data_IF_734321030070
#
_entry.id   IF_734321030070
#
_cell.length_a   1.000
_cell.length_b   1.000
_cell.length_c   1.000
_cell.angle_alpha   90.00
_cell.angle_beta   90.00
_cell.angle_gamma   90.00
#
_symmetry.space_group_name_H-M   'P 1'
#
loop_
_entity.id
_entity.type
_entity.pdbx_description
1 polymer ?
#
# COMPACT_ATOMS: atom_id res chain seq x y z
N UNK A 1 -17.82 11.09 -2.78
CA UNK A 1 -19.45 11.22 -3.51
C UNK A 1 -20.04 10.00 -3.42
N UNK A 2 -21.63 10.34 -3.73
CA UNK A 2 -22.71 8.71 -3.50
C UNK A 2 -22.99 9.00 -4.96
N UNK A 3 -22.62 7.21 -5.55
CA UNK A 3 -23.46 6.65 -6.35
C UNK A 3 -24.92 5.86 -6.24
N UNK A 4 -25.96 6.21 -6.47
CA UNK A 4 -26.53 5.52 -6.36
C UNK A 4 -27.20 4.94 -7.64
N UNK A 5 -27.26 3.17 -7.95
CA UNK A 5 -27.72 2.23 -8.75
C UNK A 5 -28.83 2.19 -8.62
N UNK A 6 -30.10 2.43 -8.50
CA UNK A 6 -31.41 2.13 -8.80
C UNK A 6 -32.15 1.06 -9.61
N UNK A 7 -33.05 0.53 -9.23
CA UNK A 7 -33.92 -0.70 -10.25
C UNK A 7 -33.69 -0.44 -11.44
N UNK A 8 -33.51 0.69 -12.15
CA UNK A 8 -33.65 1.38 -13.51
C UNK A 8 -32.53 1.57 -14.00
N UNK A 9 -31.27 1.56 -13.66
CA UNK A 9 -30.11 2.02 -13.78
C UNK A 9 -29.42 0.97 -14.85
N UNK A 10 -29.05 1.80 -16.10
CA UNK A 10 -28.73 1.10 -17.54
C UNK A 10 -27.04 1.03 -16.81
N UNK A 11 -26.07 -0.05 -18.05
CA UNK A 11 -25.06 -0.83 -17.60
C UNK A 11 -24.32 0.21 -17.59
N UNK A 12 -24.33 1.81 -18.24
CA UNK A 12 -23.22 2.49 -17.54
C UNK A 12 -23.67 3.72 -16.84
N UNK A 13 -24.20 3.86 -15.84
CA UNK A 13 -24.34 4.81 -14.64
C UNK A 13 -23.48 4.62 -14.24
N UNK A 14 -22.81 6.35 -14.32
CA UNK A 14 -21.43 6.66 -13.26
C UNK A 14 -21.75 8.25 -12.87
N UNK A 15 -20.73 8.42 -11.90
CA UNK A 15 -20.83 10.11 -11.61
C UNK A 15 -19.14 10.37 -12.13
N UNK A 16 -19.14 11.64 -12.09
CA UNK A 16 -18.30 12.71 -13.15
C UNK A 16 -17.69 13.67 -11.90
N UNK A 17 -16.74 13.49 -12.04
CA UNK A 17 -15.63 14.72 -11.06
C UNK A 17 -14.65 15.34 -12.55
N UNK A 18 -14.58 16.49 -12.12
CA UNK A 18 -14.37 17.95 -13.21
C UNK A 18 -15.04 18.07 -14.43
N UNK A 19 -16.53 17.42 -14.10
CA UNK A 19 -16.93 17.96 -15.20
C UNK A 19 -16.57 18.78 -16.19
N UNK A 20 -16.23 19.88 -15.72
CA UNK A 20 -15.94 21.45 -16.86
C UNK A 20 -13.87 21.38 -16.75
N UNK A 21 -13.36 19.85 -16.97
CA UNK A 21 -12.33 20.05 -16.25
C UNK A 21 -11.63 20.17 -14.90
N UNK A 22 -10.56 19.32 -14.57
CA UNK A 22 -9.92 19.18 -13.07
C UNK A 22 -8.82 20.72 -13.26
N UNK A 23 -8.62 20.99 -12.31
CA UNK A 23 -7.89 22.38 -12.24
C UNK A 23 -5.98 22.02 -12.89
N UNK A 24 -5.62 20.84 -12.67
CA UNK A 24 -4.92 20.26 -13.37
C UNK A 24 -5.11 18.96 -13.95
N UNK A 25 -4.43 18.69 -14.78
CA UNK A 25 -4.69 17.40 -15.57
C UNK A 25 -3.98 16.48 -15.14
N UNK A 26 -4.45 15.19 -14.78
CA UNK A 26 -3.52 14.08 -14.32
C UNK A 26 -2.47 13.67 -15.07
N UNK A 27 -1.34 13.71 -14.52
CA UNK A 27 0.41 14.11 -14.91
C UNK A 27 0.76 12.33 -15.21
N UNK A 28 -0.36 11.28 -15.54
CA UNK A 28 0.27 10.19 -16.45
C UNK A 28 1.51 10.09 -17.00
N UNK A 29 2.23 9.47 -16.79
CA UNK A 29 3.65 8.92 -17.25
C UNK A 29 3.95 7.74 -17.27
N UNK A 30 4.98 7.26 -18.39
CA UNK A 30 5.68 5.81 -18.32
C UNK A 30 5.78 5.59 -16.59
N UNK A 31 5.35 4.43 -16.07
CA UNK A 31 5.46 4.23 -14.82
C UNK A 31 4.54 4.53 -13.47
N UNK A 32 4.42 5.60 -14.16
CA UNK A 32 3.13 6.23 -13.30
C UNK A 32 1.58 6.55 -14.21
N UNK A 33 0.88 5.27 -14.02
CA UNK A 33 -0.47 4.56 -14.35
C UNK A 33 -1.40 4.92 -13.34
N UNK A 34 -1.45 4.89 -12.20
CA UNK A 34 -1.90 4.68 -11.60
C UNK A 34 -2.76 5.63 -10.60
N UNK A 35 -3.88 5.17 -10.28
CA UNK A 35 -4.55 6.05 -9.20
C UNK A 35 -5.28 5.05 -8.54
N UNK A 36 -6.00 6.01 -6.93
CA UNK A 36 -6.05 5.15 -6.25
C UNK A 36 -7.85 5.93 -5.95
N UNK A 37 -9.03 4.93 -5.67
CA UNK A 37 -10.20 5.66 -4.89
C UNK A 37 -10.40 4.77 -3.51
N UNK A 38 -10.87 5.51 -2.95
CA UNK A 38 -11.51 4.73 -1.44
C UNK A 38 -12.83 4.82 -1.64
N UNK A 39 -13.53 3.22 -1.57
CA UNK A 39 -14.75 3.17 -1.93
C UNK A 39 -15.52 2.65 -0.93
N UNK A 40 -16.75 2.52 -0.94
CA UNK A 40 -17.20 1.80 0.15
C UNK A 40 -18.31 0.51 -0.91
N UNK A 41 -18.66 0.07 -0.99
CA UNK A 41 -19.90 -1.03 -1.75
C UNK A 41 -20.52 -2.32 -0.66
N UNK A 42 -21.71 -2.51 -0.99
CA UNK A 42 -22.70 -3.04 -0.23
C UNK A 42 -22.17 -4.58 -0.17
N UNK A 43 -21.39 -5.19 -1.46
CA UNK A 43 -21.02 -6.51 -1.41
C UNK A 43 -19.20 -6.47 -2.48
N UNK A 44 -18.73 -7.40 -2.08
CA UNK A 44 -17.39 -7.90 -2.22
C UNK A 44 -17.83 -8.36 -3.72
N UNK A 45 -17.28 -8.61 -4.32
CA UNK A 45 -17.09 -9.22 -6.18
C UNK A 45 -17.72 -7.88 -7.15
N UNK A 46 -17.57 -6.36 -6.63
CA UNK A 46 -18.27 -5.61 -7.66
C UNK A 46 -17.45 -4.55 -8.47
N UNK A 47 -17.57 -4.82 -9.47
CA UNK A 47 -16.59 -4.45 -10.81
C UNK A 47 -16.85 -2.81 -10.62
N UNK A 48 -15.98 -1.84 -10.20
CA UNK A 48 -15.78 -0.86 -10.80
C UNK A 48 -14.96 -0.51 -11.86
N UNK A 49 -15.61 0.45 -12.38
CA UNK A 49 -14.21 1.42 -13.55
C UNK A 49 -14.40 2.85 -13.26
N UNK A 50 -12.91 2.81 -13.79
CA UNK A 50 -12.36 4.57 -14.08
C UNK A 50 -12.24 4.94 -15.06
N UNK A 51 -12.97 5.92 -15.30
CA UNK A 51 -12.61 6.58 -16.67
C UNK A 51 -11.67 7.58 -16.71
N UNK A 52 -10.61 8.22 -17.16
CA UNK A 52 -10.23 9.25 -17.48
C UNK A 52 -10.57 9.75 -18.74
N UNK A 53 -10.69 11.41 -18.99
CA UNK A 53 -10.83 11.77 -20.45
C UNK A 53 -10.42 13.10 -20.77
N UNK A 54 -10.62 13.66 -21.83
CA UNK A 54 -10.34 15.18 -22.05
C UNK A 54 -11.78 15.63 -21.82
N UNK A 55 -11.90 16.63 -20.61
CA UNK A 55 -12.88 17.68 -20.79
C UNK A 55 -13.82 18.25 -22.03
N UNK A 56 -12.80 18.60 -22.66
CA UNK A 56 -13.15 19.03 -23.93
C UNK A 56 -13.21 18.53 -25.51
N UNK A 57 -12.48 17.05 -25.34
CA UNK A 57 -12.49 15.91 -26.73
C UNK A 57 -13.14 14.79 -25.91
N UNK A 58 -14.26 14.64 -25.95
CA UNK A 58 -15.06 13.19 -25.18
C UNK A 58 -14.51 11.89 -25.85
N UNK A 59 -13.45 12.03 -27.16
CA UNK A 59 -12.87 10.96 -28.18
C UNK A 59 -11.49 10.58 -27.41
N UNK A 60 -10.90 11.17 -26.66
CA UNK A 60 -9.94 10.95 -25.66
C UNK A 60 -10.12 10.41 -24.53
N UNK A 61 -10.01 9.66 -24.50
CA UNK A 61 -10.07 8.33 -23.02
C UNK A 61 -9.69 7.32 -22.62
N UNK A 62 -9.67 6.38 -21.35
CA UNK A 62 -9.34 5.22 -21.29
C UNK A 62 -10.14 4.82 -20.03
N UNK A 63 -9.90 3.38 -19.94
CA UNK A 63 -10.57 2.87 -18.76
C UNK A 63 -9.62 2.17 -18.52
N UNK A 64 -9.89 1.98 -17.26
CA UNK A 64 -9.50 1.02 -16.48
C UNK A 64 -10.70 0.04 -15.46
N UNK A 65 -10.22 -1.28 -15.05
CA UNK A 65 -11.63 -1.61 -13.58
C UNK A 65 -10.56 -2.15 -12.87
N UNK A 66 -10.96 -2.12 -11.76
CA UNK A 66 -10.83 -2.67 -10.34
C UNK A 66 -12.28 -3.54 -9.49
N UNK A 67 -11.88 -4.40 -8.52
CA UNK A 67 -12.61 -5.59 -8.20
C UNK A 67 -12.94 -5.31 -6.51
N UNK A 68 -13.72 -4.81 -6.10
CA UNK A 68 -14.62 -4.53 -5.01
C UNK A 68 -14.14 -5.68 -4.15
N UNK A 69 -13.20 -5.59 -2.99
CA UNK A 69 -12.45 -7.60 -2.26
C UNK A 69 -13.49 -7.15 -0.96
N UNK A 70 -14.21 -6.05 -0.33
CA UNK A 70 -14.82 -5.94 1.08
C UNK A 70 -16.23 -5.82 0.71
N UNK A 71 -17.34 -6.83 1.55
CA UNK A 71 -18.51 -6.35 1.96
C UNK A 71 -19.14 -5.49 2.92
N UNK A 72 -19.50 -4.34 2.88
CA UNK A 72 -20.30 -3.42 3.52
C UNK A 72 -18.89 -2.64 4.34
N UNK A 73 -17.87 -2.56 4.21
CA UNK A 73 -16.76 -1.64 4.50
C UNK A 73 -16.21 -0.65 3.38
N UNK A 74 -14.93 -0.11 4.10
CA UNK A 74 -14.44 0.74 3.06
C UNK A 74 -13.53 0.10 2.81
N UNK A 75 -12.48 0.51 1.71
CA UNK A 75 -11.42 -0.27 0.97
C UNK A 75 -11.06 0.87 -0.21
N UNK A 76 -9.55 1.02 -0.29
CA UNK A 76 -9.02 1.60 -1.13
C UNK A 76 -8.96 0.81 -2.89
N UNK A 77 -9.16 0.97 -3.38
CA UNK A 77 -9.63 0.46 -4.94
C UNK A 77 -8.22 1.02 -5.70
N UNK A 78 -7.26 0.06 -6.42
CA UNK A 78 -6.06 0.72 -7.15
C UNK A 78 -6.46 0.50 -8.84
N UNK A 79 -6.59 1.96 -9.50
CA UNK A 79 -6.95 2.12 -11.03
C UNK A 79 -5.06 2.26 -11.83
N UNK A 80 -5.26 1.01 -12.53
CA UNK A 80 -3.95 1.01 -13.33
C UNK A 80 -4.26 0.83 -14.72
N UNK A 81 -4.01 2.51 -15.22
CA UNK A 81 -4.40 2.92 -17.03
C UNK A 81 -3.69 2.29 -17.46
N UNK A 82 -2.07 1.24 -17.73
CA UNK A 82 -1.60 0.66 -18.27
C UNK A 82 -2.04 -0.25 -18.40
N UNK A 83 -3.70 -1.00 -17.99
CA UNK A 83 -4.44 -1.95 -18.01
C UNK A 83 -5.74 -1.83 -18.58
N UNK A 84 -5.55 -1.44 -19.63
CA UNK A 84 -7.06 -0.44 -19.97
C UNK A 84 -8.42 -1.86 -20.05
N UNK A 85 -9.60 -1.57 -20.10
CA UNK A 85 -10.51 -2.55 -20.74
C UNK A 85 -10.35 -2.71 -21.87
N UNK A 86 -10.76 -3.77 -22.21
CA UNK A 86 -10.73 -3.97 -23.75
C UNK A 86 -12.02 -3.57 -24.45
N UNK A 87 -11.72 -2.65 -25.48
CA UNK A 87 -12.61 -1.94 -26.42
C UNK A 87 -12.05 -0.32 -25.62
N UNK A 88 -11.12 0.08 -25.03
CA UNK A 88 -11.12 1.70 -25.32
C UNK A 88 -9.35 1.45 -25.98
N UNK A 89 -9.12 2.75 -26.26
CA UNK A 89 -7.70 2.93 -26.53
C UNK A 89 -6.34 3.00 -24.93
N UNK A 90 -5.59 2.59 -25.35
CA UNK A 90 -4.87 2.67 -24.57
C UNK A 90 -4.32 4.07 -24.02
N UNK A 91 -3.86 3.81 -23.09
CA UNK A 91 -3.18 5.28 -22.32
C UNK A 91 -2.15 5.76 -23.81
N UNK A 92 -2.41 7.63 -23.50
CA UNK A 92 -1.56 8.27 -24.57
C UNK A 92 -0.50 9.09 -23.78
N UNK A 93 0.18 9.26 -23.20
CA UNK A 93 1.04 10.12 -22.00
C UNK A 93 1.14 11.76 -23.18
N UNK A 94 1.09 11.46 -24.12
CA UNK A 94 0.59 12.86 -25.59
C UNK A 94 -0.33 13.45 -25.23
N UNK A 95 -1.81 12.96 -24.80
CA UNK A 95 -3.25 13.55 -24.39
C UNK A 95 -3.07 13.96 -22.81
N UNK A 96 -4.28 14.57 -22.53
CA UNK A 96 -4.75 15.69 -22.06
C UNK A 96 -5.62 14.82 -20.94
N UNK A 97 -5.38 14.84 -19.63
CA UNK A 97 -6.55 13.87 -18.86
C UNK A 97 -6.94 15.02 -17.98
N UNK A 98 -7.97 15.38 -18.07
CA UNK A 98 -8.44 16.34 -16.86
C UNK A 98 -9.75 16.00 -16.00
N UNK A 99 -11.01 14.76 -16.57
CA UNK A 99 -11.99 14.52 -16.22
C UNK A 99 -12.18 13.13 -15.44
N UNK A 100 -12.79 12.65 -14.75
CA UNK A 100 -12.78 11.79 -14.07
C UNK A 100 -14.35 11.05 -14.15
N UNK A 101 -14.60 9.99 -14.79
CA UNK A 101 -15.92 9.30 -13.81
C UNK A 101 -15.31 7.86 -13.40
N UNK A 102 -16.12 7.32 -12.84
CA UNK A 102 -16.10 6.06 -11.98
C UNK A 102 -17.44 5.53 -12.00
N UNK A 103 -17.81 4.21 -12.14
CA UNK A 103 -19.12 3.52 -12.61
C UNK A 103 -19.11 2.14 -11.07
N UNK A 104 -19.79 2.36 -11.09
CA UNK A 104 -20.26 0.70 -9.75
C UNK A 104 -21.08 -0.02 -10.84
N UNK A 105 -20.47 -1.41 -10.05
CA UNK A 105 -21.05 -2.76 -11.06
C UNK A 105 -21.09 -2.69 -12.48
N UNK A 106 -20.43 -2.29 -13.44
CA UNK A 106 -20.14 -1.68 -14.68
C UNK A 106 -20.77 -2.92 -15.73
N UNK A 107 -21.57 -3.03 -16.73
CA UNK A 107 -21.91 -4.32 -17.05
C UNK A 107 -23.32 -4.94 -16.49
N UNK A 108 -23.66 -4.80 -15.28
CA UNK A 108 -24.88 -5.41 -14.79
C UNK A 108 -26.12 -4.30 -14.66
N UNK A 109 -27.30 -4.65 -14.97
CA UNK A 109 -28.66 -4.33 -15.17
C UNK A 109 -29.10 -3.99 -13.73
N UNK A 110 -29.46 -2.78 -13.66
CA UNK A 110 -30.03 -2.59 -11.87
C UNK A 110 -31.15 -3.40 -11.56
N UNK A 111 -31.95 -3.84 -12.60
CA UNK A 111 -33.05 -4.43 -12.51
C UNK A 111 -32.61 -6.06 -11.85
N UNK A 112 -31.73 -6.60 -12.75
CA UNK A 112 -31.09 -7.90 -11.76
C UNK A 112 -30.17 -7.63 -10.22
N UNK A 113 -29.39 -6.44 -10.68
CA UNK A 113 -28.65 -6.25 -9.53
C UNK A 113 -29.87 -6.03 -7.98
N UNK A 114 -30.64 -5.34 -8.36
CA UNK A 114 -31.09 -4.73 -7.60
C UNK A 114 -31.00 -3.02 -6.93
N UNK A 115 -31.81 -2.43 -6.32
CA UNK A 115 -31.22 -0.98 -6.03
C UNK A 115 -29.74 -1.18 -4.77
N UNK A 116 -29.24 -0.52 -5.42
CA UNK A 116 -27.36 -0.72 -4.81
C UNK A 116 -26.81 1.11 -4.57
N UNK A 117 -26.56 1.25 -3.21
CA UNK A 117 -25.59 2.78 -3.00
C UNK A 117 -24.67 2.51 -2.61
N UNK A 118 -23.22 3.07 -3.49
CA UNK A 118 -21.82 3.01 -3.41
C UNK A 118 -21.93 4.43 -2.88
N UNK A 119 -20.43 4.52 -1.98
CA UNK A 119 -19.83 5.57 -1.64
C UNK A 119 -18.56 5.56 -2.35
N UNK A 120 -17.73 6.97 -2.30
CA UNK A 120 -16.55 7.19 -3.16
C UNK A 120 -15.89 8.39 -2.73
N UNK A 121 -14.46 8.18 -2.05
CA UNK A 121 -14.25 9.39 -1.44
C UNK A 121 -11.87 9.14 -2.07
N UNK A 122 -11.68 10.20 -1.78
CA UNK A 122 -10.20 10.05 -1.57
C UNK A 122 -9.82 9.55 -3.14
N UNK A 123 -9.84 10.50 -4.36
CA UNK A 123 -9.55 10.20 -5.80
C UNK A 123 -8.46 10.56 -5.50
N UNK A 124 -7.12 9.62 -5.70
CA UNK A 124 -5.40 10.30 -6.09
C UNK A 124 -4.92 9.65 -7.53
N UNK A 125 -3.98 10.17 -7.95
CA UNK A 125 -3.46 9.92 -8.33
C UNK A 125 -1.91 9.40 -8.02
N UNK A 126 -1.16 8.31 -8.29
CA UNK A 126 -0.22 7.34 -8.28
C UNK A 126 -0.65 5.87 -7.63
N UNK A 127 0.06 5.09 -7.57
CA UNK A 127 -0.01 3.88 -6.44
C UNK A 127 -0.65 4.21 -5.32
N UNK A 128 -0.83 2.88 -4.58
CA UNK A 128 -0.26 2.94 -3.02
C UNK A 128 1.25 2.46 -2.73
N UNK A 129 1.83 3.28 -2.03
CA UNK A 129 3.09 2.71 -1.53
C UNK A 129 3.32 2.57 -0.26
N UNK A 130 3.10 1.44 -0.01
CA UNK A 130 3.14 0.60 1.26
C UNK A 130 4.17 0.54 2.20
N UNK A 131 4.92 0.60 3.27
CA UNK A 131 5.78 -0.03 3.59
C UNK A 131 6.66 -1.58 3.22
N UNK A 132 6.44 -2.36 2.60
CA UNK A 132 6.25 -3.44 1.67
C UNK A 132 7.04 -2.86 1.03
N UNK A 133 6.11 -1.88 0.19
CA UNK A 133 7.03 -1.34 -1.59
C UNK A 133 7.85 -0.85 -1.28
N UNK A 134 8.32 0.01 -0.42
CA UNK A 134 9.72 1.03 0.00
C UNK A 134 10.74 -0.27 0.19
N UNK A 135 10.29 -1.19 1.10
CA UNK A 135 11.58 -2.24 1.17
C UNK A 135 11.94 -3.16 -0.32
N UNK A 136 11.24 -3.47 -0.99
CA UNK A 136 11.53 -4.30 -1.58
C UNK A 136 11.50 -3.70 -3.62
N UNK A 137 11.57 -2.67 -3.05
CA UNK A 137 11.98 -1.31 -4.25
C UNK A 137 13.16 -0.90 -4.18
N UNK A 138 14.33 -1.29 -2.74
CA UNK A 138 15.20 -0.82 -2.53
C UNK A 138 16.44 -1.67 -2.29
N UNK A 139 17.79 -1.42 -3.46
CA UNK A 139 18.54 -2.07 -3.67
C UNK A 139 19.96 -2.72 -2.37
N UNK A 140 19.39 -2.23 -1.03
CA UNK A 140 19.98 -2.32 0.23
C UNK A 140 19.08 -3.15 0.91
N UNK A 141 17.84 -3.86 0.57
CA UNK A 141 17.08 -4.45 1.59
C UNK A 141 16.82 -5.84 0.27
N UNK A 142 17.43 -6.63 -0.07
CA UNK A 142 17.22 -7.79 -1.04
C UNK A 142 16.99 -9.16 0.10
N UNK A 143 17.92 -9.16 0.92
CA UNK A 143 17.46 -9.83 2.39
C UNK A 143 16.42 -10.13 2.64
N UNK A 144 15.94 -8.66 2.95
CA UNK A 144 14.33 -8.56 3.70
C UNK A 144 13.46 -8.76 2.91
N UNK A 145 13.50 -8.62 1.58
CA UNK A 145 12.32 -8.80 0.97
C UNK A 145 12.54 -10.23 1.12
N UNK A 146 13.30 -11.24 0.09
CA UNK A 146 13.22 -12.72 0.31
C UNK A 146 12.71 -13.04 1.75
N UNK A 147 13.38 -12.70 2.87
CA UNK A 147 12.48 -13.05 4.33
C UNK A 147 11.26 -12.66 4.23
N UNK A 148 10.77 -11.65 4.09
CA UNK A 148 9.76 -10.90 4.27
C UNK A 148 9.05 -12.14 3.33
N UNK A 149 8.86 -12.11 2.08
CA UNK A 149 8.29 -13.18 1.24
C UNK A 149 7.91 -14.88 1.57
N UNK A 150 9.46 -15.06 2.49
CA UNK A 150 9.77 -16.42 2.48
C UNK A 150 8.78 -16.84 3.73
N UNK A 151 8.76 -15.34 4.62
CA UNK A 151 7.76 -15.60 5.74
C UNK A 151 6.15 -15.58 5.50
N UNK A 152 5.77 -14.87 4.20
CA UNK A 152 4.63 -14.72 4.10
C UNK A 152 4.09 -13.40 4.88
N UNK A 153 4.52 -12.81 5.22
CA UNK A 153 4.40 -11.21 6.10
C UNK A 153 4.26 -9.74 4.82
N UNK A 154 4.49 -10.07 3.36
CA UNK A 154 4.27 -9.34 2.40
C UNK A 154 2.82 -8.66 2.67
N UNK A 155 1.51 -9.67 2.42
CA UNK A 155 0.31 -9.52 2.45
C UNK A 155 -0.06 -8.24 3.78
N UNK A 156 0.52 -9.22 4.80
CA UNK A 156 0.00 -8.55 6.18
C UNK A 156 0.27 -7.43 5.97
N UNK A 157 1.68 -7.23 5.89
CA UNK A 157 2.62 -5.45 6.07
C UNK A 157 2.33 -4.59 5.18
N UNK A 158 1.56 -4.85 3.29
CA UNK A 158 0.83 -4.21 2.57
C UNK A 158 -0.60 -3.45 3.29
N UNK A 159 -0.74 -4.50 4.20
CA UNK A 159 -2.49 -4.24 4.57
C UNK A 159 -2.76 -2.66 4.96
N UNK A 160 -3.91 -2.54 5.63
CA UNK A 160 -4.42 -1.78 6.47
C UNK A 160 -3.25 -1.16 7.70
N UNK A 161 -2.65 -0.51 7.60
CA UNK A 161 -1.78 -0.26 8.98
C UNK A 161 -2.39 1.01 9.64
N UNK A 162 -1.99 1.84 10.89
CA UNK A 162 -0.33 2.09 10.47
C UNK A 162 0.47 1.41 11.39
N UNK A 163 2.20 0.96 10.08
CA UNK A 163 3.05 0.44 10.71
C UNK A 163 4.12 0.96 10.97
N UNK A 164 5.32 0.77 11.68
CA UNK A 164 6.72 1.44 11.73
C UNK A 164 7.57 0.05 11.62
N UNK A 165 8.02 0.13 10.25
CA UNK A 165 8.79 -1.08 10.14
C UNK A 165 10.60 -0.71 10.46
N UNK A 166 11.80 -1.17 11.01
CA UNK A 166 12.90 -1.14 11.28
C UNK A 166 13.50 -1.98 10.36
N UNK A 167 13.65 -1.50 8.97
CA UNK A 167 14.24 -2.03 8.02
C UNK A 167 15.58 -2.79 8.38
N UNK A 168 16.21 -3.59 8.75
CA UNK A 168 17.83 -3.93 8.39
C UNK A 168 18.09 -3.95 7.04
N UNK A 169 19.21 -3.59 6.76
CA UNK A 169 20.42 -3.36 5.58
C UNK A 169 20.43 -4.73 5.05
N UNK A 170 20.96 -5.19 3.91
CA UNK A 170 21.44 -6.18 3.70
C UNK A 170 23.12 -6.51 4.10
N UNK A 171 23.91 -5.49 4.40
CA UNK A 171 25.18 -5.87 5.68
C UNK A 171 24.51 -5.99 6.45
N UNK A 172 23.68 -5.98 7.12
CA UNK A 172 22.81 -5.95 8.67
C UNK A 172 22.72 -7.27 9.25
N UNK A 173 22.20 -8.40 7.92
CA UNK A 173 22.04 -10.07 7.71
C UNK A 173 23.62 -10.50 7.21
N UNK A 174 24.54 -9.54 6.56
CA UNK A 174 25.76 -10.27 6.28
C UNK A 174 26.64 -10.14 7.72
N UNK A 175 25.77 -9.22 8.82
CA UNK A 175 26.50 -9.11 9.97
C UNK A 175 26.14 -10.21 10.56
N UNK A 176 24.54 -11.12 10.74
CA UNK A 176 24.50 -12.32 11.46
C UNK A 176 25.80 -13.56 11.56
N UNK A 177 25.85 -14.30 13.09
CA UNK A 177 26.69 -15.08 12.49
C UNK A 177 26.55 -16.56 11.75
N UNK A 178 27.63 -16.53 11.18
CA UNK A 178 27.63 -17.76 9.87
C UNK A 178 26.78 -19.10 10.18
N UNK A 179 25.74 -19.26 9.32
CA UNK A 179 24.89 -20.23 8.91
C UNK A 179 23.42 -20.14 9.85
N UNK A 180 23.49 -18.51 10.65
CA UNK A 180 22.15 -18.27 11.26
C UNK A 180 20.56 -18.08 9.62
N UNK A 181 21.23 -16.95 8.83
CA UNK A 181 20.85 -16.67 8.20
C UNK A 181 20.14 -17.59 7.35
N UNK A 182 20.67 -19.02 6.83
CA UNK A 182 20.25 -20.26 6.32
C UNK A 182 19.44 -21.32 7.46
N UNK A 183 19.65 -20.94 8.84
CA UNK A 183 18.71 -21.83 9.41
C UNK A 183 17.58 -21.31 10.10
N UNK A 184 17.79 -19.70 9.90
CA UNK A 184 16.32 -18.94 9.68
C UNK A 184 15.66 -19.03 8.37
N UNK A 185 15.92 -19.18 7.49
CA UNK A 185 15.11 -19.12 5.87
C UNK A 185 14.98 -20.83 5.82
N UNK A 186 15.53 -21.95 6.39
CA UNK A 186 14.87 -23.04 6.78
C UNK A 186 13.36 -23.71 7.71
N UNK A 187 13.12 -22.17 8.04
CA UNK A 187 11.44 -22.42 8.86
C UNK A 187 11.32 -20.41 9.18
N UNK A 188 11.04 -20.51 7.84
CA UNK A 188 10.68 -19.20 7.50
C UNK A 188 9.47 -18.37 8.29
N UNK A 189 8.15 -19.50 8.17
CA UNK A 189 7.12 -18.72 9.05
C UNK A 189 7.04 -18.91 10.66
N UNK A 190 8.50 -19.73 11.02
CA UNK A 190 8.70 -20.22 12.65
C UNK A 190 9.37 -19.51 12.87
N UNK A 191 10.78 -19.20 12.92
CA UNK A 191 11.37 -18.66 13.84
C UNK A 191 11.63 -17.29 13.15
N UNK A 192 12.16 -17.33 11.86
CA UNK A 192 11.82 -15.83 10.95
C UNK A 192 11.04 -15.10 10.84
N UNK A 193 9.94 -15.06 10.85
CA UNK A 193 8.68 -14.90 10.94
C UNK A 193 8.15 -14.02 12.58
N UNK A 194 8.86 -14.51 13.69
CA UNK A 194 8.94 -14.04 15.17
C UNK A 194 9.88 -12.73 14.72
N UNK A 195 11.50 -13.05 14.41
CA UNK A 195 12.19 -12.30 14.09
C UNK A 195 11.71 -11.24 13.41
N UNK A 196 11.23 -11.52 12.07
CA UNK A 196 10.50 -10.15 11.16
C UNK A 196 9.74 -9.28 11.35
N UNK A 197 8.74 -9.46 12.51
CA UNK A 197 7.13 -9.24 13.45
C UNK A 197 7.92 -7.95 14.43
N UNK A 198 9.44 -8.43 15.14
CA UNK A 198 9.89 -7.82 16.09
C UNK A 198 10.35 -6.83 15.75
N UNK A 199 10.66 -6.36 14.04
CA UNK A 199 10.97 -4.96 13.31
C UNK A 199 9.62 -4.10 13.32
N UNK A 200 8.76 -5.00 13.60
CA UNK A 200 7.55 -4.21 13.35
C UNK A 200 6.65 -3.30 14.48
N UNK A 201 6.00 -2.06 14.59
CA UNK A 201 5.48 -1.41 15.51
C UNK A 201 3.80 -1.68 14.88
N UNK A 202 2.92 -1.82 15.57
CA UNK A 202 1.10 -1.54 15.28
C UNK A 202 0.67 -0.40 15.26
N UNK A 203 2.02 0.58 15.00
CA UNK A 203 1.82 1.90 15.08
C UNK A 203 2.78 2.89 14.36
N UNK A 204 2.43 3.94 13.51
CA UNK A 204 3.54 4.86 13.02
C UNK A 204 4.13 5.53 14.34
N UNK A 205 5.53 5.56 14.18
CA UNK A 205 6.13 6.54 15.13
C UNK A 205 7.01 6.92 14.32
N UNK A 206 7.24 8.22 14.12
CA UNK A 206 8.01 9.15 13.83
C UNK A 206 9.09 9.58 14.70
N UNK A 207 10.28 9.85 14.20
CA UNK A 207 11.97 9.99 14.96
C UNK A 207 11.89 10.78 15.35
N UNK A 208 10.91 12.08 15.34
CA UNK A 208 10.05 13.29 16.41
C UNK A 208 9.57 12.67 17.83
N UNK A 209 8.94 11.28 17.24
CA UNK A 209 7.71 11.17 18.78
C UNK A 209 8.78 10.39 19.32
N UNK A 210 9.82 9.70 19.20
CA UNK A 210 10.73 9.32 20.30
C UNK A 210 11.27 10.13 21.38
N UNK A 211 11.47 9.18 22.54
CA UNK A 211 12.34 10.03 23.64
C UNK A 211 13.42 8.67 23.99
N UNK A 212 14.24 9.34 24.53
CA UNK A 212 15.19 8.80 25.39
C UNK A 212 14.61 7.84 26.61
N UNK A 213 15.14 6.26 26.15
CA UNK A 213 14.77 5.16 26.92
C UNK A 213 13.18 5.07 26.91
N UNK A 214 12.31 5.04 25.92
CA UNK A 214 11.07 4.86 25.24
C UNK A 214 11.00 3.48 24.96
N UNK A 215 9.85 2.71 25.48
CA UNK A 215 9.76 1.25 25.18
C UNK A 215 8.69 1.24 24.18
N UNK A 216 8.47 0.31 23.63
CA UNK A 216 7.91 0.17 22.27
C UNK A 216 7.22 -1.26 22.56
N UNK A 217 6.21 -2.11 22.56
CA UNK A 217 6.34 -3.24 22.22
C UNK A 217 5.50 -3.83 20.48
N UNK A 218 6.21 -5.06 19.81
CA UNK A 218 6.34 -5.09 18.63
C UNK A 218 5.01 -5.89 18.62
N UNK A 219 4.76 -5.76 17.00
CA UNK A 219 3.60 -7.33 16.49
C UNK A 219 4.37 -8.55 17.30
N UNK A 220 5.57 -8.98 17.53
CA UNK A 220 6.21 -10.17 17.86
C UNK A 220 5.44 -10.26 19.25
N UNK A 221 5.14 -8.84 20.37
CA UNK A 221 4.55 -9.18 21.38
C UNK A 221 6.20 -8.65 22.33
N UNK A 222 7.19 -8.28 21.97
CA UNK A 222 7.90 -8.17 23.05
C UNK A 222 8.56 -6.87 22.61
N UNK A 223 8.96 -5.98 23.53
CA UNK A 223 9.70 -5.16 23.73
C UNK A 223 10.51 -4.40 22.82
N UNK A 224 10.63 -3.37 21.98
CA UNK A 224 12.34 -2.87 21.98
C UNK A 224 12.40 -1.68 22.66
N UNK A 225 13.71 -0.98 23.05
CA UNK A 225 14.02 -0.10 23.47
C UNK A 225 14.89 1.39 23.27
N UNK A 226 14.24 2.25 22.73
CA UNK A 226 14.56 3.55 22.37
C UNK A 226 16.01 4.20 22.73
N UNK A 227 17.04 4.15 22.64
CA UNK A 227 18.17 4.82 22.94
C UNK A 227 18.71 5.71 22.40
N UNK A 228 18.57 7.14 22.50
CA UNK A 228 19.37 8.31 22.22
C UNK A 228 20.37 9.03 22.81
N UNK A 229 21.62 8.95 21.59
CA UNK A 229 22.91 9.40 22.19
C UNK A 229 22.86 10.47 21.52
N UNK A 230 23.31 11.74 21.67
CA UNK A 230 23.54 12.86 20.70
C UNK A 230 22.43 13.25 19.49
N UNK A 231 22.80 12.77 19.02
CA UNK A 231 21.85 13.10 17.36
C UNK A 231 21.75 11.53 16.48
N UNK A 232 22.49 10.59 17.52
CA UNK A 232 22.26 9.19 16.85
C UNK A 232 21.01 8.78 17.83
N UNK A 233 19.80 7.72 17.20
CA UNK A 233 18.89 7.19 17.52
C UNK A 233 19.16 5.77 17.47
N UNK A 234 19.24 4.83 18.16
CA UNK A 234 19.12 3.40 18.53
C UNK A 234 18.19 2.74 19.05
N UNK A 235 17.58 1.38 17.80
CA UNK A 235 16.54 0.68 18.63
C UNK A 235 17.26 -0.49 19.49
N UNK A 236 17.12 -0.86 20.46
CA UNK A 236 17.86 -1.41 21.38
C UNK A 236 19.47 -1.49 20.98
N UNK A 237 20.23 -2.31 19.93
CA UNK A 237 21.46 -1.71 20.15
C UNK A 237 21.49 -1.31 18.60
N UNK A 238 20.76 -1.74 17.27
CA UNK A 238 20.73 -1.26 16.51
C UNK A 238 20.46 0.66 16.36
N UNK A 239 21.41 0.91 15.26
CA UNK A 239 21.78 2.31 14.90
C UNK A 239 20.21 2.36 13.54
N UNK A 240 20.09 3.34 13.82
CA UNK A 240 18.61 4.17 12.74
C UNK A 240 20.00 5.20 11.99
N UNK A 241 19.81 4.29 10.90
CA UNK A 241 20.74 5.61 9.48
C UNK A 241 20.01 6.21 8.64
N UNK A 242 18.89 5.93 8.99
CA UNK A 242 17.87 6.37 7.75
C UNK A 242 16.90 6.61 8.19
N UNK A 243 16.04 7.55 9.05
CA UNK A 243 14.66 7.83 9.55
C UNK A 243 13.97 8.44 8.70
N UNK A 244 11.90 8.42 9.00
CA UNK A 244 11.09 8.85 8.31
C UNK A 244 11.19 8.95 7.24
N UNK A 245 11.22 7.47 6.55
CA UNK A 245 10.63 7.15 4.91
C UNK A 245 9.36 7.04 4.93
N UNK A 246 8.07 7.38 4.64
CA UNK A 246 6.87 7.38 4.94
C UNK A 246 6.41 6.68 3.89
N UNK A 247 5.52 6.24 4.04
CA UNK A 247 4.67 5.20 3.11
C UNK A 247 2.99 5.44 3.58
N UNK A 248 2.28 5.21 2.56
CA UNK A 248 0.43 5.44 2.66
C UNK A 248 -0.17 4.45 4.41
N UNK A 249 1.10 3.29 4.60
CA UNK A 249 0.12 2.75 5.45
C UNK A 249 1.38 2.33 6.72
N UNK A 250 2.26 3.41 6.76
CA UNK A 250 3.28 3.60 8.15
C UNK A 250 4.53 4.27 7.77
N UNK A 251 5.57 4.15 8.13
CA UNK A 251 7.36 4.68 8.06
C UNK A 251 8.19 3.57 8.15
N UNK A 252 9.23 4.12 7.33
CA UNK A 252 10.13 2.94 7.56
C UNK A 252 11.26 3.53 8.41
N UNK A 253 12.05 2.82 8.88
CA UNK A 253 13.34 3.48 9.49
C UNK A 253 14.22 2.52 9.11
N UNK A 254 15.32 2.99 8.58
CA UNK A 254 16.58 1.89 8.35
C UNK A 254 17.43 1.66 9.44
N UNK A 255 18.17 0.19 9.71
CA UNK A 255 18.43 0.23 10.89
C UNK A 255 19.80 -0.68 10.24
N UNK A 256 21.20 -0.53 11.12
CA UNK A 256 22.42 -1.35 10.74
C UNK A 256 22.71 -2.81 11.14
N UNK A 257 21.77 -2.89 11.80
CA UNK A 257 21.76 -4.45 12.30
C UNK A 257 20.08 -5.29 12.82
N UNK A 258 19.81 -6.67 12.76
CA UNK A 258 19.10 -7.65 12.74
C UNK A 258 18.77 -7.11 14.39
N UNK A 259 17.33 -6.91 14.74
CA UNK A 259 16.87 -7.58 16.20
C UNK A 259 16.51 -8.58 16.08
N UNK A 260 16.94 -8.75 17.24
CA UNK A 260 16.91 -10.18 17.93
C UNK A 260 15.49 -10.34 18.98
N UNK A 261 14.63 -10.98 19.43
CA UNK A 261 13.55 -11.05 20.36
C UNK A 261 14.68 -11.46 21.64
N UNK A 262 14.56 -10.75 22.65
CA UNK A 262 14.76 -11.46 23.63
C UNK A 262 14.68 -13.35 24.28
N UNK A 263 13.61 -13.29 23.93
CA UNK A 263 13.16 -14.80 24.18
C UNK A 263 13.80 -16.12 23.07
N UNK A 264 14.43 -15.56 21.95
CA UNK A 264 15.19 -16.03 20.58
C UNK A 264 16.62 -16.62 20.97
N UNK A 265 17.59 -15.56 22.55
CA UNK A 265 18.42 -15.69 22.52
C UNK A 265 19.33 -16.86 22.59
N UNK A 266 20.52 -17.29 21.42
CA UNK A 266 20.89 -18.28 21.42
C UNK A 266 21.37 -18.96 19.80
N UNK A 267 20.65 -17.89 18.92
CA UNK A 267 20.76 -18.10 17.45
C UNK A 267 22.21 -17.65 16.92
#
# INVERSE_FOLDING_TARGET
>A
GQAIRTTGAVIFAGTTMGADGLANPIPFADGDTKMTVRVWAPDAGIPVRLKVEDATNPGISVETEATTTVAMAWETLEFDFSNEVMGTAAINFANTYDKISIFFNFGAEGAAAGEQTYYWDDVEFGAKETVVDIIVNSPIHETLETAVIAAELDDDLSGAGPFTVFAPTDDAFDALPAGLLDALLADPTGTLAQILLYHVLGAEVLSTDLSDGQVATTLQGEDITVTITGNDVFINDALVTVANIQADNGVVHIINAVLIPPSINGV
#
